data_IF_872187399024
#
_entry.id   IF_872187399024
#
_cell.length_a   1.000
_cell.length_b   1.000
_cell.length_c   1.000
_cell.angle_alpha   90.00
_cell.angle_beta   90.00
_cell.angle_gamma   90.00
#
_symmetry.space_group_name_H-M   'P 1'
#
loop_
_entity.id
_entity.type
_entity.pdbx_description
1 polymer ?
#
# COMPACT_ATOMS: atom_id res chain seq x y z
N UNK A 1 -4.62 11.95 -7.00
CA UNK A 1 -5.57 10.93 -8.23
C UNK A 1 -5.80 9.49 -7.37
N UNK A 2 -7.56 9.27 -8.01
CA UNK A 2 -7.74 7.99 -7.61
C UNK A 2 -7.54 7.34 -8.91
N UNK A 3 -7.27 5.78 -8.84
CA UNK A 3 -7.03 5.02 -10.04
C UNK A 3 -8.20 4.18 -10.36
N UNK A 4 -8.70 4.21 -11.73
CA UNK A 4 -9.50 3.68 -11.92
C UNK A 4 -8.88 2.39 -12.61
N UNK A 5 -10.11 1.39 -12.86
CA UNK A 5 -9.99 -0.08 -13.24
C UNK A 5 -9.46 -0.22 -14.71
N UNK A 6 -10.19 1.07 -15.44
CA UNK A 6 -9.87 1.15 -17.33
C UNK A 6 -8.90 1.94 -17.60
N UNK A 7 -8.25 2.91 -16.13
CA UNK A 7 -6.67 3.25 -16.19
C UNK A 7 -5.55 2.25 -16.48
N UNK A 8 -5.95 1.19 -14.77
CA UNK A 8 -5.05 0.08 -14.69
C UNK A 8 -5.30 -0.48 -15.67
N UNK A 9 -5.97 -0.85 -16.70
CA UNK A 9 -5.90 -2.04 -18.16
C UNK A 9 -5.61 -1.31 -18.88
N UNK A 10 -5.75 -0.14 -19.26
CA UNK A 10 -4.77 0.60 -19.88
C UNK A 10 -3.65 0.73 -19.90
N UNK A 11 -3.09 1.02 -18.84
CA UNK A 11 -2.04 0.91 -18.35
C UNK A 11 -0.82 -0.75 -18.56
N UNK A 12 -1.46 -1.76 -18.40
CA UNK A 12 -0.77 -2.69 -18.51
C UNK A 12 -1.18 -3.99 -19.49
N UNK A 13 -1.98 -2.85 -20.40
CA UNK A 13 -2.20 -4.09 -21.80
C UNK A 13 -3.00 -4.81 -21.67
N UNK A 14 -4.24 -5.00 -20.55
CA UNK A 14 -5.36 -5.84 -20.48
C UNK A 14 -6.11 -6.04 -20.41
N UNK A 15 -7.62 -6.62 -20.66
CA UNK A 15 -8.81 -6.56 -20.28
C UNK A 15 -9.28 -5.78 -18.91
N UNK A 16 -10.54 -4.59 -19.22
CA UNK A 16 -11.19 -3.93 -17.55
C UNK A 16 -11.45 -5.31 -16.86
N UNK A 17 -12.08 -6.50 -17.81
CA UNK A 17 -13.08 -7.30 -16.80
C UNK A 17 -11.94 -7.81 -16.11
N UNK A 18 -10.70 -8.79 -16.59
CA UNK A 18 -9.38 -9.26 -15.75
C UNK A 18 -8.95 -8.17 -14.40
N UNK A 19 -8.72 -7.13 -14.83
CA UNK A 19 -8.47 -5.87 -13.77
C UNK A 19 -9.36 -6.39 -12.51
N UNK A 20 -11.02 -6.15 -13.33
CA UNK A 20 -11.75 -6.29 -12.35
C UNK A 20 -11.75 -7.41 -11.22
N UNK A 21 -11.57 -8.84 -12.23
CA UNK A 21 -11.93 -9.87 -11.38
C UNK A 21 -10.73 -9.79 -10.32
N UNK A 22 -9.37 -9.72 -10.76
CA UNK A 22 -8.21 -10.00 -9.45
C UNK A 22 -8.41 -8.67 -8.55
N UNK A 23 -8.92 -7.72 -8.85
CA UNK A 23 -9.20 -6.70 -7.55
C UNK A 23 -9.79 -7.54 -6.65
N UNK A 24 -11.03 -7.84 -6.92
CA UNK A 24 -12.17 -8.67 -6.28
C UNK A 24 -11.55 -10.23 -5.63
N UNK A 25 -10.80 -10.48 -6.39
CA UNK A 25 -10.14 -11.80 -5.66
C UNK A 25 -9.28 -11.31 -4.62
N UNK A 26 -8.59 -10.48 -5.06
CA UNK A 26 -7.55 -10.12 -3.98
C UNK A 26 -8.07 -9.34 -2.58
N UNK A 27 -9.28 -8.75 -2.46
CA UNK A 27 -9.95 -7.70 -1.61
C UNK A 27 -11.02 -9.21 -1.14
N UNK A 28 -11.26 -9.92 -1.46
CA UNK A 28 -12.57 -11.14 -1.14
C UNK A 28 -12.08 -11.49 0.64
N UNK A 29 -10.44 -11.77 0.55
CA UNK A 29 -10.06 -12.37 2.01
C UNK A 29 -10.33 -11.27 3.45
N UNK A 30 -10.38 -10.19 2.49
CA UNK A 30 -10.06 -8.89 3.53
C UNK A 30 -10.93 -8.72 4.28
N UNK A 31 -10.96 -8.15 5.53
CA UNK A 31 -12.02 -8.52 6.54
C UNK A 31 -13.10 -6.95 6.77
N UNK A 32 -11.64 -5.67 6.77
CA UNK A 32 -11.78 -4.54 6.71
C UNK A 32 -12.44 -3.52 4.80
N UNK A 33 -13.53 -2.99 5.18
CA UNK A 33 -13.71 -2.37 3.89
C UNK A 33 -13.21 -1.11 3.57
N UNK A 34 -12.48 -0.33 4.59
CA UNK A 34 -11.54 0.83 4.77
C UNK A 34 -10.57 0.33 6.01
N UNK A 35 -9.54 0.99 4.83
CA UNK A 35 -8.16 0.95 5.79
C UNK A 35 -7.86 2.25 5.88
N UNK A 36 -6.50 2.94 7.06
CA UNK A 36 -6.07 3.78 7.01
C UNK A 36 -4.73 3.96 6.39
N UNK A 37 -3.92 4.57 5.94
CA UNK A 37 -3.16 4.82 5.22
C UNK A 37 -1.88 5.46 5.73
N UNK A 38 -0.86 5.68 6.11
CA UNK A 38 0.06 6.39 6.47
C UNK A 38 1.15 7.21 5.15
N UNK A 39 0.47 8.27 4.82
CA UNK A 39 1.67 9.28 4.18
C UNK A 39 2.59 9.79 4.75
N UNK A 40 4.08 9.07 4.93
CA UNK A 40 5.17 9.60 5.10
C UNK A 40 4.97 11.07 3.89
N UNK A 41 4.16 12.09 3.86
CA UNK A 41 5.57 13.11 2.82
C UNK A 41 6.45 13.15 3.06
N UNK A 42 7.34 13.13 1.99
CA UNK A 42 8.65 13.91 2.15
C UNK A 42 8.52 15.20 2.28
N UNK A 43 9.07 15.81 3.43
CA UNK A 43 9.49 17.54 3.71
C UNK A 43 9.76 17.89 2.20
N UNK A 44 9.08 19.01 1.49
CA UNK A 44 8.93 19.29 0.74
C UNK A 44 10.48 20.28 0.63
N UNK A 45 11.55 19.31 0.16
CA UNK A 45 13.24 19.82 0.25
C UNK A 45 13.22 21.24 -1.38
N UNK A 46 13.48 22.07 -0.33
CA UNK A 46 13.35 23.69 -1.96
C UNK A 46 14.74 22.86 -2.48
N UNK A 47 14.91 23.32 -3.68
CA UNK A 47 15.64 23.58 -4.63
C UNK A 47 16.34 22.38 -5.72
N UNK A 48 15.73 22.29 -6.99
CA UNK A 48 16.90 22.58 -7.99
C UNK A 48 17.31 20.97 -8.35
N UNK A 49 16.87 20.77 -9.63
CA UNK A 49 17.81 20.00 -10.30
C UNK A 49 17.40 18.58 -11.01
N UNK A 50 16.47 18.52 -11.79
CA UNK A 50 16.91 17.46 -13.28
C UNK A 50 17.19 16.28 -13.50
N UNK A 51 16.66 15.79 -12.39
CA UNK A 51 16.91 13.71 -11.99
C UNK A 51 16.57 13.35 -10.81
N UNK A 52 15.19 14.15 -10.44
CA UNK A 52 14.29 13.23 -9.30
C UNK A 52 13.41 12.48 -10.02
N UNK A 53 13.48 11.71 -10.72
CA UNK A 53 12.34 11.24 -11.80
C UNK A 53 12.65 9.34 -11.57
N UNK A 54 13.86 9.26 -11.74
CA UNK A 54 14.58 7.23 -11.91
C UNK A 54 15.20 6.88 -11.06
N UNK A 55 15.41 7.31 -9.29
CA UNK A 55 15.93 6.98 -8.51
C UNK A 55 15.06 6.88 -7.28
N UNK A 56 13.60 6.91 -7.54
CA UNK A 56 12.64 6.54 -6.49
C UNK A 56 12.94 5.11 -6.09
N UNK A 57 13.37 4.96 -4.51
CA UNK A 57 13.55 3.57 -3.66
C UNK A 57 11.91 2.98 -3.66
N UNK A 58 12.09 1.81 -4.73
CA UNK A 58 10.58 0.95 -4.45
C UNK A 58 10.31 1.01 -2.59
N UNK A 59 8.82 1.38 -2.47
CA UNK A 59 7.89 1.50 -1.02
C UNK A 59 7.01 0.55 -0.91
N UNK A 60 6.85 0.30 0.42
CA UNK A 60 5.66 -0.71 0.97
C UNK A 60 4.88 0.04 1.42
N UNK A 61 3.72 -0.06 1.33
CA UNK A 61 2.18 0.74 1.77
C UNK A 61 2.00 -0.46 3.26
N UNK A 62 1.85 0.65 4.42
CA UNK A 62 1.03 -0.09 5.87
C UNK A 62 -0.45 0.04 5.59
N UNK A 63 -1.13 -0.45 5.91
CA UNK A 63 -2.58 -0.02 6.13
C UNK A 63 -3.11 -1.06 7.22
N UNK A 64 -4.00 0.07 7.83
CA UNK A 64 -4.30 -0.57 9.18
C UNK A 64 -6.07 0.15 9.50
N UNK A 65 -6.31 -0.78 10.54
CA UNK A 65 -8.35 -1.02 10.95
C UNK A 65 -8.79 0.95 11.11
N UNK A 66 -8.02 1.27 11.90
CA UNK A 66 -7.90 2.62 12.91
C UNK A 66 -7.45 3.40 12.65
N UNK A 67 -7.81 4.53 12.58
CA UNK A 67 -6.74 5.76 12.84
C UNK A 67 -5.95 5.72 13.88
N UNK A 68 -6.30 5.35 14.92
CA UNK A 68 -5.15 5.14 16.56
C UNK A 68 -4.27 4.19 16.24
N UNK A 69 -4.37 3.10 15.46
CA UNK A 69 -3.29 2.12 14.86
C UNK A 69 -2.73 2.34 14.75
N UNK A 70 -2.98 3.16 13.09
CA UNK A 70 -1.77 4.02 12.00
C UNK A 70 -0.72 5.12 13.05
N UNK A 71 -1.59 5.99 13.73
CA UNK A 71 -0.83 6.91 14.56
C UNK A 71 0.20 6.45 15.31
N UNK A 72 -0.37 5.27 16.27
CA UNK A 72 0.69 4.73 17.13
C UNK A 72 1.75 4.09 16.67
N UNK A 73 1.82 3.46 15.56
CA UNK A 73 2.60 3.25 14.67
C UNK A 73 4.16 3.67 13.88
N UNK A 74 3.36 4.81 13.69
CA UNK A 74 3.95 6.36 13.27
C UNK A 74 5.19 6.33 14.66
N UNK A 75 4.18 6.55 15.80
CA UNK A 75 5.73 7.09 16.67
C UNK A 75 6.46 5.95 17.54
N UNK A 76 5.64 4.75 17.37
CA UNK A 76 7.06 3.63 17.45
C UNK A 76 7.79 3.51 16.39
N UNK A 77 7.53 3.95 15.37
CA UNK A 77 8.48 4.01 14.10
C UNK A 77 9.84 5.14 13.72
N UNK A 78 9.38 6.34 14.74
CA UNK A 78 10.13 7.75 14.87
C UNK A 78 10.23 8.11 13.45
N UNK A 79 9.10 7.59 12.71
CA UNK A 79 9.19 8.33 11.42
C UNK A 79 9.66 10.07 11.12
N UNK A 80 10.36 11.10 10.68
CA UNK A 80 10.76 12.04 11.09
C UNK A 80 9.88 12.96 10.62
N UNK A 81 8.56 12.47 10.01
CA UNK A 81 7.28 13.56 9.21
C UNK A 81 6.21 13.25 9.83
N UNK A 82 5.10 14.61 9.79
CA UNK A 82 4.27 14.32 10.77
C UNK A 82 2.92 13.47 9.79
N UNK A 83 2.71 12.67 10.57
CA UNK A 83 1.73 11.42 10.24
C UNK A 83 0.32 12.21 9.63
N UNK A 84 -0.09 11.54 8.43
CA UNK A 84 -1.25 11.64 7.41
C UNK A 84 -2.08 10.54 7.72
N UNK A 85 -2.81 10.62 8.52
CA UNK A 85 -3.91 9.27 8.61
C UNK A 85 -5.19 9.52 7.84
N UNK A 86 -5.43 8.93 6.16
CA UNK A 86 -6.18 8.82 5.97
C UNK A 86 -7.54 7.63 5.45
N UNK A 87 -8.42 7.69 5.66
CA UNK A 87 -9.15 6.49 4.62
C UNK A 87 -9.00 6.17 3.34
N UNK A 88 -8.81 5.16 3.04
CA UNK A 88 -8.85 4.68 1.62
C UNK A 88 -9.79 3.27 1.74
N UNK A 89 -10.09 2.77 0.67
CA UNK A 89 -10.49 1.85 0.49
C UNK A 89 -10.05 0.73 0.05
N UNK A 90 -10.42 -1.10 0.44
CA UNK A 90 -9.15 -1.65 0.29
C UNK A 90 -8.81 -2.10 -1.77
N UNK A 91 -10.16 -1.48 -2.41
CA UNK A 91 -9.88 -1.96 -4.06
C UNK A 91 -9.15 -0.84 -4.28
N UNK A 92 -9.09 0.25 -3.73
CA UNK A 92 -8.52 1.82 -4.46
C UNK A 92 -6.84 1.94 -4.19
N UNK A 93 -6.59 0.77 -3.20
CA UNK A 93 -4.91 0.70 -2.73
C UNK A 93 -4.34 -0.08 -3.76
N UNK A 94 -5.40 -1.14 -3.63
CA UNK A 94 -4.91 -2.37 -5.04
C UNK A 94 -4.82 -1.92 -6.38
N UNK A 95 -5.33 -0.97 -7.10
CA UNK A 95 -5.48 -0.68 -8.10
C UNK A 95 -4.42 1.05 -8.12
N UNK A 96 -3.84 1.72 -6.96
CA UNK A 96 -3.09 2.79 -6.75
C UNK A 96 -1.54 1.78 -6.88
N UNK A 97 -1.12 0.31 -6.42
CA UNK A 97 -0.18 -0.43 -6.32
C UNK A 97 0.14 -0.59 -7.79
N UNK A 98 -1.39 -1.34 -8.29
CA UNK A 98 -0.94 -1.55 -9.87
C UNK A 98 -0.38 -0.36 -10.87
N UNK A 99 -1.20 0.64 -10.25
CA UNK A 99 -0.90 2.00 -11.37
C UNK A 99 0.62 2.64 -10.68
N UNK A 100 1.01 2.29 -9.62
CA UNK A 100 1.98 3.09 -9.46
C UNK A 100 3.29 2.05 -9.27
N UNK A 101 4.67 2.16 -10.04
CA UNK A 101 5.31 0.82 -10.21
C UNK A 101 6.47 0.94 -8.95
N UNK A 102 6.41 1.99 -8.14
CA UNK A 102 7.03 2.47 -7.10
C UNK A 102 6.42 2.06 -5.71
N UNK A 103 5.25 1.60 -5.82
CA UNK A 103 4.61 0.36 -5.20
C UNK A 103 4.37 -0.87 -5.03
N UNK A 104 6.14 -1.30 -4.49
CA UNK A 104 5.77 -2.96 -5.24
C UNK A 104 5.14 -3.48 -4.14
N UNK A 105 5.04 -3.05 -2.63
CA UNK A 105 4.18 -4.05 -1.68
C UNK A 105 2.95 -3.03 -0.71
N UNK A 106 1.98 -3.97 -0.74
CA UNK A 106 1.08 -3.32 0.25
C UNK A 106 0.80 -4.50 1.41
N UNK A 107 0.45 -4.19 2.74
CA UNK A 107 0.24 -4.90 4.02
C UNK A 107 -1.08 -4.51 4.35
N UNK A 108 -1.83 -5.36 4.76
CA UNK A 108 -2.60 -4.84 5.58
C UNK A 108 -3.09 -5.53 6.94
N UNK A 109 -3.19 -5.08 7.41
CA UNK A 109 -2.91 -5.41 9.60
C UNK A 109 -4.32 -5.51 9.60
N UNK A 110 -5.00 -7.20 9.71
CA UNK A 110 -6.22 -7.34 10.23
C UNK A 110 -6.02 -7.09 11.53
N UNK A 111 -5.15 -7.46 12.52
CA UNK A 111 -5.44 -7.95 13.86
C UNK A 111 -4.40 -6.64 14.53
N UNK A 112 -4.81 -6.04 15.45
CA UNK A 112 -4.59 -5.18 16.69
C UNK A 112 -2.87 -4.83 16.36
N UNK A 113 -2.46 -3.57 16.54
CA UNK A 113 -1.00 -3.49 16.72
C UNK A 113 -0.17 -4.07 17.80
N UNK A 114 -1.67 -3.60 19.46
CA UNK A 114 -0.60 -4.20 20.48
C UNK A 114 -0.40 -6.08 20.76
N UNK A 115 -1.09 -6.61 19.63
CA UNK A 115 -0.72 -8.08 19.62
C UNK A 115 0.22 -8.13 18.67
N UNK A 116 1.31 -7.55 18.42
CA UNK A 116 2.33 -7.92 17.57
C UNK A 116 3.43 -8.14 18.33
N UNK A 117 4.22 -8.70 18.00
CA UNK A 117 5.64 -8.70 19.11
C UNK A 117 6.54 -7.40 19.34
N UNK A 118 7.30 -7.29 20.40
CA UNK A 118 7.96 -6.13 19.92
C UNK A 118 9.57 -6.33 19.29
N UNK A 119 9.91 -5.27 18.97
CA UNK A 119 11.06 -5.45 18.07
C UNK A 119 11.21 -5.94 16.84
N UNK A 120 10.04 -5.75 16.28
CA UNK A 120 10.39 -6.18 14.74
C UNK A 120 10.79 -5.08 13.95
N UNK A 121 11.30 -5.61 12.58
CA UNK A 121 11.80 -4.58 11.93
C UNK A 121 10.99 -4.43 10.41
N UNK A 122 10.92 -3.51 9.77
CA UNK A 122 10.45 -3.02 8.18
C UNK A 122 10.41 -4.32 7.64
N UNK A 123 11.18 -4.69 7.45
CA UNK A 123 11.30 -6.27 6.98
C UNK A 123 10.38 -7.25 7.05
N UNK A 124 9.89 -7.32 8.33
CA UNK A 124 9.32 -8.23 8.80
C UNK A 124 7.98 -7.97 8.86
N UNK A 125 7.40 -7.09 8.48
CA UNK A 125 6.05 -6.13 8.59
C UNK A 125 5.04 -7.24 7.81
N UNK A 126 5.32 -8.22 6.66
CA UNK A 126 4.45 -8.50 5.95
C UNK A 126 4.60 -10.22 6.73
N UNK A 127 5.11 -10.13 7.55
CA UNK A 127 5.09 -11.77 8.30
C UNK A 127 4.47 -11.68 9.59
N UNK A 128 4.20 -10.48 9.96
CA UNK A 128 3.08 -10.31 11.46
C UNK A 128 2.45 -11.42 11.35
N UNK A 129 1.65 -11.67 12.58
CA UNK A 129 0.24 -12.35 12.33
C UNK A 129 -0.91 -11.45 12.16
N UNK A 130 -1.80 -12.13 11.74
CA UNK A 130 -3.07 -11.02 11.06
C UNK A 130 -2.47 -10.03 9.66
N UNK A 131 -1.26 -10.25 9.19
CA UNK A 131 -0.98 -9.53 8.10
C UNK A 131 -1.15 -10.16 7.00
N UNK A 132 -2.27 -9.65 5.74
CA UNK A 132 -2.34 -9.62 4.73
C UNK A 132 -1.22 -8.73 3.60
N UNK A 133 -0.13 -9.45 3.29
CA UNK A 133 0.84 -8.86 2.13
C UNK A 133 0.31 -9.09 0.87
N UNK A 134 0.61 -8.15 0.00
CA UNK A 134 0.54 -8.30 -1.53
C UNK A 134 1.67 -8.07 -2.01
N UNK A 135 2.16 -8.58 -2.80
CA UNK A 135 3.60 -8.16 -3.73
C UNK A 135 2.76 -7.48 -5.52
N UNK A 136 3.20 -6.53 -5.71
CA UNK A 136 3.19 -6.02 -7.16
C UNK A 136 3.37 -6.91 -7.95
N UNK A 137 3.94 -8.05 -8.13
CA UNK A 137 4.78 -8.59 -9.47
C UNK A 137 3.76 -9.53 -9.37
N UNK A 138 3.92 -10.36 -8.35
CA UNK A 138 2.73 -11.42 -8.01
C UNK A 138 1.30 -11.16 -8.69
N UNK A 139 0.77 -10.04 -8.62
CA UNK A 139 -0.69 -9.55 -9.39
C UNK A 139 -0.24 -8.84 -10.37
N UNK A 140 0.57 -8.63 -11.00
CA UNK A 140 0.99 -8.38 -12.78
C UNK A 140 1.11 -9.45 -13.46
N UNK A 141 1.68 -10.40 -12.81
CA UNK A 141 1.96 -11.99 -13.55
C UNK A 141 0.83 -12.48 -13.83
N UNK A 142 -0.33 -12.28 -12.91
CA UNK A 142 -1.28 -13.23 -12.74
C UNK A 142 -2.49 -12.48 -13.98
N UNK A 143 -2.29 -11.01 -14.28
CA UNK A 143 -3.03 -10.60 -15.15
C UNK A 143 -2.32 -10.89 -17.04
N UNK A 144 -1.17 -11.40 -16.69
CA UNK A 144 -0.47 -11.47 -18.09
C UNK A 144 -0.82 -13.32 -18.48
N UNK A 145 -1.42 -13.89 -18.06
CA UNK A 145 -1.15 -15.51 -18.24
C UNK A 145 -2.70 -15.91 -18.48
#
# INVERSE_FOLDING_TARGET
MQYTIDHVANLLDVASEDVALLVRQVVAPLQHVRYYHYLARPRPGGGGGDDESRNQRPRSVLLFTSPDEALAFAHKVRIPETPQVRPIDRSAVVLHMLADERVNRVIFLEEPLEALPPGFTRGQLGSLPGAYALERLDLVERLLI
#
